data_IF_476959236720
#
_entry.id   IF_476959236720
#
_cell.length_a   1.000
_cell.length_b   1.000
_cell.length_c   1.000
_cell.angle_alpha   90.00
_cell.angle_beta   90.00
_cell.angle_gamma   90.00
#
_symmetry.space_group_name_H-M   'P 1'
#
loop_
_entity.id
_entity.type
_entity.pdbx_description
1 polymer ?
#
# COMPACT_ATOMS: atom_id res chain seq x y z
N UNK A 1 31.86 19.76 60.54
CA UNK A 1 32.94 20.20 59.00
C UNK A 1 32.07 19.76 57.86
N UNK A 2 31.41 20.52 57.34
CA UNK A 2 30.38 19.68 56.16
C UNK A 2 31.41 19.95 54.83
N UNK A 3 31.41 18.89 53.60
CA UNK A 3 32.00 19.21 52.81
C UNK A 3 31.04 19.17 51.59
N UNK A 4 31.34 20.54 50.86
CA UNK A 4 30.14 21.36 49.80
C UNK A 4 30.68 20.19 48.35
N UNK A 5 29.60 19.85 47.55
CA UNK A 5 30.20 19.32 46.33
C UNK A 5 28.75 19.96 45.82
N UNK A 6 30.48 21.04 44.94
CA UNK A 6 29.45 21.22 43.72
C UNK A 6 29.07 20.55 42.21
N UNK A 7 28.18 20.12 41.68
CA UNK A 7 28.48 19.43 40.62
C UNK A 7 28.40 20.62 39.44
N UNK A 8 29.30 20.10 38.50
CA UNK A 8 29.22 20.88 37.06
C UNK A 8 28.20 20.88 36.24
N UNK A 9 27.94 21.97 35.72
CA UNK A 9 26.72 21.98 34.86
C UNK A 9 27.01 21.39 33.15
N UNK A 10 25.34 20.79 33.43
CA UNK A 10 25.33 19.89 32.18
C UNK A 10 25.53 21.17 30.67
N UNK A 11 26.29 20.91 29.87
CA UNK A 11 26.17 21.24 28.27
C UNK A 11 25.11 21.36 27.63
N UNK A 12 24.34 21.87 27.56
CA UNK A 12 22.80 21.79 26.44
C UNK A 12 23.34 21.43 25.20
N UNK A 13 23.03 20.69 24.96
CA UNK A 13 23.49 19.82 23.24
C UNK A 13 22.53 20.35 22.33
N UNK A 14 23.03 21.07 21.79
CA UNK A 14 22.28 21.48 20.67
C UNK A 14 22.22 20.55 19.86
N UNK A 15 20.60 19.89 19.39
CA UNK A 15 19.98 18.73 18.78
C UNK A 15 20.45 19.76 16.95
N UNK A 16 20.88 19.15 16.55
CA UNK A 16 20.99 19.54 14.78
C UNK A 16 19.48 19.50 14.35
N UNK A 17 19.08 20.46 13.68
CA UNK A 17 18.11 20.41 13.14
C UNK A 17 18.04 19.62 12.19
N UNK A 18 16.68 18.99 12.10
CA UNK A 18 16.17 18.15 11.34
C UNK A 18 16.09 18.34 9.93
N UNK A 19 16.69 18.23 9.54
CA UNK A 19 17.05 18.65 7.33
C UNK A 19 15.48 17.93 7.23
N UNK A 20 14.73 19.11 6.87
CA UNK A 20 13.67 18.52 5.94
C UNK A 20 14.03 17.61 4.63
N UNK A 21 14.18 16.72 4.25
CA UNK A 21 14.36 16.23 3.06
C UNK A 21 13.74 16.90 1.70
N UNK A 22 14.43 17.44 1.05
CA UNK A 22 13.63 17.89 -0.35
C UNK A 22 12.39 17.02 -0.77
N UNK A 23 11.36 17.44 -0.41
CA UNK A 23 10.14 16.73 -1.23
C UNK A 23 10.30 17.08 -2.74
N UNK A 24 11.13 16.84 -3.64
CA UNK A 24 10.93 16.62 -5.00
C UNK A 24 9.26 16.45 -5.32
N UNK A 25 8.90 17.72 -5.46
CA UNK A 25 7.56 17.52 -6.10
C UNK A 25 7.45 16.42 -7.27
N UNK A 26 6.61 15.34 -6.50
CA UNK A 26 6.10 15.08 -8.61
C UNK A 26 5.06 16.23 -9.55
N UNK A 27 5.75 16.78 -10.37
CA UNK A 27 5.04 17.46 -11.55
C UNK A 27 4.45 16.12 -12.00
N UNK A 28 3.36 16.22 -11.94
CA UNK A 28 2.76 15.39 -13.03
C UNK A 28 2.88 15.96 -14.49
N UNK A 29 3.53 15.11 -14.58
CA UNK A 29 3.66 15.29 -16.63
C UNK A 29 2.30 14.44 -17.01
N UNK A 30 1.45 15.08 -17.02
CA UNK A 30 0.06 14.77 -17.93
C UNK A 30 0.52 13.95 -19.11
N UNK A 31 2.00 13.91 -19.46
CA UNK A 31 2.11 12.86 -21.10
C UNK A 31 2.86 12.28 -20.58
N UNK A 32 3.02 11.45 -19.58
CA UNK A 32 3.59 10.55 -19.34
C UNK A 32 3.08 8.74 -19.41
N UNK A 33 4.35 8.59 -20.43
CA UNK A 33 3.84 6.83 -21.06
C UNK A 33 3.86 6.20 -19.78
N UNK A 34 2.54 5.29 -20.51
CA UNK A 34 1.78 4.35 -19.25
C UNK A 34 3.47 3.69 -18.45
N UNK A 35 3.67 3.19 -17.07
CA UNK A 35 4.34 3.02 -16.73
C UNK A 35 4.18 1.48 -16.49
N UNK A 36 5.13 0.85 -17.06
CA UNK A 36 5.60 -0.53 -17.27
C UNK A 36 5.00 -1.25 -15.92
N UNK A 37 3.86 -2.41 -16.14
CA UNK A 37 3.39 -3.53 -14.87
C UNK A 37 4.62 -3.79 -14.11
N UNK A 38 4.70 -3.52 -12.88
CA UNK A 38 5.41 -4.47 -11.80
C UNK A 38 5.16 -5.78 -11.94
N UNK A 39 6.27 -6.81 -12.48
CA UNK A 39 5.62 -8.25 -12.38
C UNK A 39 6.71 -8.76 -10.66
N UNK A 40 6.18 -9.25 -9.93
CA UNK A 40 6.82 -10.04 -8.94
C UNK A 40 8.01 -10.70 -8.98
N UNK A 41 9.20 -10.52 -8.91
CA UNK A 41 10.39 -10.83 -8.67
C UNK A 41 10.60 -12.59 -8.76
N UNK A 42 11.08 -13.31 -9.39
CA UNK A 42 11.37 -14.79 -9.24
C UNK A 42 11.48 -15.04 -7.74
N UNK A 43 10.49 -15.89 -7.14
CA UNK A 43 10.62 -16.43 -6.10
C UNK A 43 10.04 -15.36 -4.90
N UNK A 44 9.48 -14.26 -5.09
CA UNK A 44 8.82 -13.44 -4.49
C UNK A 44 7.56 -14.28 -3.70
N UNK A 45 7.36 -14.18 -2.46
CA UNK A 45 7.03 -15.25 -1.45
C UNK A 45 5.01 -14.29 -1.22
N UNK A 46 4.49 -15.18 -1.77
CA UNK A 46 3.07 -14.46 -1.69
C UNK A 46 2.36 -15.35 -0.68
N UNK A 47 3.14 -16.37 0.04
CA UNK A 47 2.18 -17.24 0.56
C UNK A 47 2.32 -16.63 2.36
N UNK A 48 1.23 -16.25 3.06
CA UNK A 48 1.11 -15.88 4.65
C UNK A 48 1.45 -17.02 4.85
N UNK A 49 2.08 -17.24 5.97
CA UNK A 49 2.35 -17.96 7.01
C UNK A 49 0.95 -18.22 8.37
N UNK A 50 0.56 -17.37 8.59
CA UNK A 50 -0.77 -16.84 9.38
C UNK A 50 -1.73 -16.21 8.72
N UNK A 51 -2.26 -16.36 7.65
CA UNK A 51 -3.02 -15.36 6.92
C UNK A 51 -4.64 -14.89 7.72
N UNK A 52 -5.28 -13.42 7.79
CA UNK A 52 -5.81 -12.93 8.47
C UNK A 52 -6.60 -12.30 7.38
N UNK A 53 -7.76 -12.79 7.15
CA UNK A 53 -9.07 -12.22 6.31
C UNK A 53 -10.04 -10.86 6.95
N UNK A 54 -10.76 -10.15 6.25
CA UNK A 54 -11.36 -9.17 6.94
C UNK A 54 -11.57 -8.71 5.50
N UNK A 55 -12.96 -7.98 5.49
CA UNK A 55 -13.86 -6.96 4.55
C UNK A 55 -13.36 -5.83 4.98
N UNK A 56 -13.61 -5.01 4.12
CA UNK A 56 -12.35 -3.45 3.61
C UNK A 56 -13.53 -3.04 2.10
N UNK A 57 -14.17 -1.88 2.58
CA UNK A 57 -15.26 -1.10 1.30
C UNK A 57 -14.32 0.34 1.83
N UNK A 58 -13.44 0.45 0.64
CA UNK A 58 -12.79 2.01 0.92
C UNK A 58 -12.63 2.06 -0.95
N UNK A 59 -13.37 3.26 -1.06
CA UNK A 59 -13.66 3.64 -2.86
C UNK A 59 -11.97 4.52 -3.20
N UNK A 60 -11.81 3.71 -4.32
CA UNK A 60 -10.28 3.22 -4.90
C UNK A 60 -10.69 5.09 -5.98
N UNK A 61 -9.94 6.38 -6.03
CA UNK A 61 -9.69 7.36 -6.77
C UNK A 61 -9.29 6.82 -8.31
N UNK A 62 -10.34 6.79 -9.44
CA UNK A 62 -10.47 6.61 -10.94
C UNK A 62 -9.20 7.29 -11.38
N UNK A 63 -9.31 7.18 -12.63
CA UNK A 63 -8.01 7.65 -13.66
C UNK A 63 -6.43 6.87 -13.45
N UNK A 64 -5.76 8.00 -13.37
CA UNK A 64 -4.59 8.01 -12.82
C UNK A 64 -4.25 6.89 -11.87
N UNK A 65 -4.85 7.60 -10.68
CA UNK A 65 -4.59 7.00 -9.05
C UNK A 65 -5.11 5.48 -9.76
N UNK A 66 -5.88 5.02 -10.12
CA UNK A 66 -5.88 3.68 -10.24
C UNK A 66 -5.25 3.01 -11.57
N UNK A 67 -4.26 3.54 -12.38
CA UNK A 67 -3.49 3.45 -13.27
C UNK A 67 -2.42 2.76 -12.45
N UNK A 68 -1.73 3.45 -11.68
CA UNK A 68 -0.83 3.28 -10.24
C UNK A 68 -1.11 2.48 -9.64
N UNK A 69 -2.23 1.61 -9.29
CA UNK A 69 -2.42 0.74 -8.35
C UNK A 69 -2.49 -0.52 -9.04
N UNK A 70 -2.69 -0.51 -10.51
CA UNK A 70 -2.50 -1.59 -11.22
C UNK A 70 -1.25 -1.31 -11.79
N UNK A 71 -0.64 -1.00 -12.37
CA UNK A 71 1.11 -0.77 -12.42
C UNK A 71 1.62 -1.19 -11.28
N UNK A 72 1.84 -0.69 -9.81
CA UNK A 72 1.99 -1.14 -8.87
C UNK A 72 3.49 -0.36 -9.07
N UNK A 73 4.34 -0.39 -7.61
CA UNK A 73 5.93 0.00 -7.45
C UNK A 73 6.58 -1.01 -7.32
N UNK A 74 7.67 -0.95 -8.53
CA UNK A 74 9.18 -1.67 -8.31
C UNK A 74 10.07 -0.92 -7.00
N UNK A 75 10.69 -0.96 -6.15
CA UNK A 75 11.43 -0.35 -5.13
C UNK A 75 13.04 -0.23 -6.21
N UNK A 76 13.58 1.28 -6.21
CA UNK A 76 14.76 1.25 -6.92
C UNK A 76 16.00 1.56 -5.96
N UNK A 77 15.68 1.97 -4.47
CA UNK A 77 16.20 2.13 -3.11
C UNK A 77 16.21 1.03 -2.18
N UNK A 78 17.41 0.93 -1.26
CA UNK A 78 17.50 -0.02 -0.02
C UNK A 78 16.45 0.74 0.70
N UNK A 79 16.01 1.99 0.93
CA UNK A 79 15.11 2.62 1.32
C UNK A 79 13.59 2.38 1.26
N UNK A 80 13.73 2.08 -0.02
CA UNK A 80 11.83 1.74 -0.62
C UNK A 80 11.54 0.45 0.37
N UNK A 81 10.79 0.53 1.02
CA UNK A 81 10.40 -0.44 2.30
C UNK A 81 9.29 -1.29 1.46
N UNK A 82 8.65 -1.03 0.71
CA UNK A 82 7.64 -1.43 -0.09
C UNK A 82 7.57 -1.61 -1.24
N UNK A 83 7.15 -3.32 -1.92
CA UNK A 83 7.21 -3.48 -3.32
C UNK A 83 5.66 -3.82 -3.52
N UNK A 84 4.92 -3.28 -4.61
CA UNK A 84 3.70 -3.33 -5.05
C UNK A 84 3.66 -3.73 -6.17
N UNK A 85 2.88 -4.86 -6.48
CA UNK A 85 2.10 -5.39 -7.42
C UNK A 85 0.39 -5.44 -7.92
N UNK A 86 -0.13 -5.22 -8.88
CA UNK A 86 -0.78 -6.16 -8.78
C UNK A 86 -1.35 -7.53 -9.76
N UNK A 87 -1.95 -8.66 -9.52
CA UNK A 87 -2.21 -9.51 -10.13
C UNK A 87 -3.60 -9.81 -10.84
N UNK A 88 -4.00 -9.78 -12.21
CA UNK A 88 -5.45 -9.99 -12.59
C UNK A 88 -5.94 -11.25 -12.20
N UNK A 89 -6.92 -11.38 -11.32
CA UNK A 89 -7.48 -12.58 -10.97
C UNK A 89 -8.84 -12.31 -12.39
N UNK A 90 -8.78 -13.58 -12.88
CA UNK A 90 -10.02 -13.82 -13.80
C UNK A 90 -10.87 -14.38 -13.30
N UNK A 91 -11.79 -13.54 -12.11
CA UNK A 91 -12.59 -14.50 -11.41
C UNK A 91 -13.82 -14.42 -12.34
N UNK A 92 -14.16 -15.72 -12.85
CA UNK A 92 -14.81 -16.16 -13.84
C UNK A 92 -16.41 -15.53 -13.34
N UNK A 93 -16.79 -14.42 -14.25
CA UNK A 93 -17.92 -13.74 -14.04
C UNK A 93 -19.08 -14.96 -13.46
N UNK A 94 -19.86 -15.31 -12.21
CA UNK A 94 -20.64 -15.84 -11.99
C UNK A 94 -21.62 -16.14 -13.28
N UNK A 95 -21.36 -17.77 -13.85
CA UNK A 95 -22.56 -17.96 -14.53
C UNK A 95 -23.63 -17.76 -14.50
N UNK A 96 -24.65 -16.95 -14.28
CA UNK A 96 -25.94 -16.92 -14.07
C UNK A 96 -26.22 -16.76 -15.38
N UNK A 97 -26.27 -18.10 -16.55
CA UNK A 97 -26.81 -17.71 -17.71
C UNK A 97 -28.48 -17.29 -17.74
N UNK A 98 -28.48 -15.79 -18.30
CA UNK A 98 -29.89 -15.52 -17.78
C UNK A 98 -29.91 -14.07 -18.11
N UNK A 99 -28.79 -13.06 -18.11
CA UNK A 99 -29.14 -11.81 -18.26
C UNK A 99 -28.11 -10.94 -19.04
N UNK A 100 -27.97 -10.43 -20.22
CA UNK A 100 -26.93 -10.17 -21.54
C UNK A 100 -26.53 -8.60 -20.88
N UNK A 101 -26.51 -7.94 -19.83
CA UNK A 101 -26.16 -7.06 -19.74
C UNK A 101 -25.53 -7.03 -18.35
N UNK A 102 -24.94 -7.99 -18.19
CA UNK A 102 -23.44 -7.65 -16.75
C UNK A 102 -22.57 -7.08 -16.93
N UNK A 103 -22.42 -5.84 -16.87
CA UNK A 103 -21.24 -4.85 -16.77
C UNK A 103 -19.83 -5.95 -16.61
N UNK A 104 -18.77 -5.38 -16.90
CA UNK A 104 -18.26 -6.26 -16.66
C UNK A 104 -17.05 -5.91 -15.58
N UNK A 105 -16.78 -7.07 -14.50
CA UNK A 105 -16.53 -6.76 -13.51
C UNK A 105 -15.17 -7.24 -13.25
N UNK A 106 -14.04 -6.47 -13.12
CA UNK A 106 -12.26 -6.71 -12.82
C UNK A 106 -11.81 -7.16 -11.53
N UNK A 107 -11.59 -8.41 -11.53
CA UNK A 107 -11.06 -8.29 -9.65
C UNK A 107 -9.27 -8.20 -9.90
N UNK A 108 -8.86 -7.86 -9.60
CA UNK A 108 -7.13 -7.83 -9.15
C UNK A 108 -6.56 -7.83 -7.73
N UNK A 109 -6.03 -8.92 -7.76
CA UNK A 109 -5.01 -8.40 -6.29
C UNK A 109 -4.16 -7.79 -6.15
N UNK A 110 -3.91 -6.70 -5.32
CA UNK A 110 -3.17 -5.89 -5.12
C UNK A 110 -2.11 -6.53 -4.00
N UNK A 111 -0.90 -7.11 -4.45
CA UNK A 111 0.53 -8.01 -3.29
C UNK A 111 1.58 -6.39 -2.61
N UNK A 112 1.06 -6.22 -1.41
CA UNK A 112 1.81 -5.60 -0.95
C UNK A 112 3.29 -5.92 0.14
N UNK A 113 4.28 -6.19 -0.62
CA UNK A 113 5.79 -6.94 0.51
C UNK A 113 6.91 -5.84 0.91
N UNK A 114 7.11 -6.41 1.44
CA UNK A 114 8.59 -6.26 1.92
C UNK A 114 9.72 -6.33 1.23
N UNK A 115 9.78 -5.08 0.60
CA UNK A 115 11.16 -5.47 -0.44
C UNK A 115 12.52 -6.23 -0.13
N UNK A 116 13.02 -5.84 1.11
CA UNK A 116 13.72 -6.50 1.92
C UNK A 116 14.34 -7.71 2.25
N UNK A 117 12.87 -8.28 2.47
CA UNK A 117 12.81 -9.84 2.73
C UNK A 117 11.91 -10.14 2.00
N UNK A 118 11.25 -9.80 0.92
CA UNK A 118 10.24 -10.90 0.10
C UNK A 118 9.22 -11.28 0.49
N UNK A 119 8.63 -10.67 2.16
CA UNK A 119 7.65 -11.15 2.65
C UNK A 119 6.23 -10.69 2.72
N UNK A 120 4.96 -11.41 2.51
CA UNK A 120 3.90 -10.45 1.91
C UNK A 120 3.29 -10.12 3.28
N UNK A 121 3.06 -8.98 3.10
CA UNK A 121 2.83 -8.03 4.53
C UNK A 121 1.31 -8.14 4.14
N UNK A 122 0.50 -7.79 3.13
CA UNK A 122 -1.15 -7.82 2.92
C UNK A 122 -1.37 -7.88 1.04
N UNK A 123 -2.43 -8.54 1.35
CA UNK A 123 -2.82 -8.88 -0.29
C UNK A 123 -4.77 -7.56 0.11
N UNK A 124 -4.85 -7.06 -0.96
CA UNK A 124 -5.93 -6.63 -1.27
C UNK A 124 -6.62 -6.67 -2.37
N UNK A 125 -8.18 -7.14 -2.19
CA UNK A 125 -9.00 -7.30 -3.41
C UNK A 125 -9.40 -6.06 -3.91
N UNK A 126 -9.25 -5.78 -5.17
CA UNK A 126 -9.66 -4.49 -5.92
C UNK A 126 -10.74 -4.94 -6.95
N UNK A 127 -11.86 -4.66 -6.81
CA UNK A 127 -13.03 -4.75 -7.78
C UNK A 127 -12.94 -3.54 -8.25
N UNK A 128 -13.20 -3.50 -9.93
CA UNK A 128 -13.58 -2.53 -10.88
C UNK A 128 -14.30 -3.29 -11.85
N UNK A 129 -15.72 -2.11 -11.51
CA UNK A 129 -17.34 -2.16 -12.41
C UNK A 129 -17.10 -1.31 -13.57
N UNK A 130 -17.50 -2.07 -14.85
CA UNK A 130 -16.84 -1.43 -15.61
C UNK A 130 -15.57 -0.38 -15.75
N UNK A 131 -14.92 -0.37 -17.32
CA UNK A 131 -13.88 0.64 -16.95
C UNK A 131 -13.68 1.73 -16.37
N UNK A 132 -12.98 2.24 -15.75
CA UNK A 132 -12.83 3.68 -15.03
C UNK A 132 -13.93 4.02 -14.22
N UNK A 133 -15.19 3.29 -14.04
CA UNK A 133 -16.59 3.80 -13.45
C UNK A 133 -16.50 3.82 -11.85
N UNK A 134 -16.42 2.73 -11.45
CA UNK A 134 -16.48 2.36 -10.06
C UNK A 134 -14.80 1.72 -9.58
N UNK A 135 -14.13 1.79 -8.83
CA UNK A 135 -13.42 1.30 -8.09
C UNK A 135 -13.03 0.97 -6.75
N UNK A 136 -13.16 -0.43 -6.00
CA UNK A 136 -12.94 -0.27 -4.64
C UNK A 136 -12.37 -1.36 -3.91
N UNK A 137 -11.84 -1.08 -2.88
CA UNK A 137 -11.00 -2.13 -2.24
C UNK A 137 -12.24 -3.11 -1.76
N UNK A 138 -12.46 -4.21 -1.55
CA UNK A 138 -13.17 -5.31 -1.23
C UNK A 138 -13.10 -6.28 0.32
N UNK A 139 -11.87 -6.24 0.00
CA UNK A 139 -10.95 -7.62 1.43
C UNK A 139 -9.98 -6.63 1.25
N UNK A 140 -9.13 -7.40 2.72
CA UNK A 140 -7.65 -7.35 2.89
C UNK A 140 -7.52 -8.80 3.47
N UNK A 141 -6.72 -8.96 3.28
CA UNK A 141 -5.72 -10.47 3.72
C UNK A 141 -4.47 -10.10 3.93
N UNK A 142 -3.60 -10.50 5.36
CA UNK A 142 -2.57 -9.98 5.95
C UNK A 142 -2.05 -11.26 7.07
N UNK A 143 -0.31 -10.79 6.68
CA UNK A 143 0.13 -11.62 7.77
C UNK A 143 -0.23 -11.72 9.20
N UNK A 144 -0.68 -12.30 9.92
CA UNK A 144 -1.01 -12.49 11.61
C UNK A 144 0.29 -13.00 12.36
N UNK A 145 1.41 -13.83 11.69
CA UNK A 145 2.77 -14.56 12.82
C UNK A 145 3.29 -13.25 13.04
N UNK A 146 3.39 -13.34 14.65
CA UNK A 146 4.66 -12.57 15.46
C UNK A 146 6.00 -12.90 14.98
N UNK A 147 5.85 -13.85 14.36
CA UNK A 147 7.86 -14.10 13.64
C UNK A 147 8.73 -13.30 12.56
N UNK A 148 7.05 -12.70 11.71
CA UNK A 148 7.52 -12.31 10.58
C UNK A 148 7.11 -11.01 10.79
N UNK A 149 5.89 -10.41 12.01
CA UNK A 149 5.37 -8.85 12.13
C UNK A 149 4.43 -8.81 13.58
N UNK A 150 5.28 -7.82 14.00
CA UNK A 150 5.02 -7.56 15.36
C UNK A 150 3.98 -6.51 15.78
N UNK A 151 2.81 -7.26 16.19
CA UNK A 151 1.88 -6.39 16.92
C UNK A 151 0.53 -5.85 15.68
N UNK A 152 0.40 -7.05 14.86
CA UNK A 152 -0.19 -5.94 13.95
C UNK A 152 -1.69 -6.14 13.93
N UNK A 153 -2.41 -5.29 13.94
CA UNK A 153 -4.08 -5.34 13.90
C UNK A 153 -4.55 -5.30 12.62
N UNK A 154 -6.13 -4.85 12.36
CA UNK A 154 -6.47 -5.16 10.94
C UNK A 154 -6.44 -3.87 11.14
N UNK A 155 -6.57 -2.52 11.48
CA UNK A 155 -6.74 -0.85 11.49
C UNK A 155 -5.79 -0.22 11.13
N UNK A 156 -4.33 -1.02 11.99
CA UNK A 156 -2.84 -0.80 11.72
C UNK A 156 -2.37 -1.14 10.24
N UNK A 157 -3.19 -2.23 9.57
CA UNK A 157 -3.04 -3.40 8.22
C UNK A 157 -3.29 -1.84 7.69
N UNK A 158 -4.93 -2.00 7.55
CA UNK A 158 -5.55 -0.82 6.45
C UNK A 158 -5.16 0.23 6.43
N UNK A 159 -4.79 0.92 7.48
CA UNK A 159 -3.73 2.03 7.53
C UNK A 159 -2.44 2.17 6.87
N UNK A 160 -1.63 1.15 7.29
CA UNK A 160 -0.69 1.05 6.53
C UNK A 160 -0.53 1.13 4.83
N UNK A 161 -1.97 -0.18 4.67
CA UNK A 161 -1.63 0.38 3.15
C UNK A 161 -2.19 1.38 2.25
N UNK A 162 -2.96 1.89 3.17
CA UNK A 162 -3.19 3.32 2.41
C UNK A 162 -2.11 4.59 2.62
N UNK A 163 -1.58 4.56 3.82
CA UNK A 163 -0.10 5.04 3.65
C UNK A 163 1.07 4.95 2.40
N UNK A 164 0.87 3.84 2.12
CA UNK A 164 1.85 3.12 1.23
C UNK A 164 1.04 3.22 -0.35
N UNK A 165 -0.05 3.39 -0.79
CA UNK A 165 -0.18 3.81 -1.47
C UNK A 165 -0.55 5.36 -1.81
N UNK A 166 -0.60 6.23 -0.72
CA UNK A 166 -0.19 7.48 -1.06
C UNK A 166 1.21 7.76 -1.03
N UNK A 167 2.28 7.22 0.15
CA UNK A 167 4.01 7.42 -0.25
C UNK A 167 4.54 6.94 -1.03
N UNK A 168 3.97 5.56 -1.86
CA UNK A 168 4.80 5.28 -3.10
C UNK A 168 4.22 5.35 -4.16
N UNK A 169 2.99 4.69 -4.00
CA UNK A 169 2.08 5.54 -5.37
C UNK A 169 1.67 6.57 -5.95
N UNK A 170 1.71 7.71 -4.92
CA UNK A 170 0.91 8.65 -5.35
C UNK A 170 -0.25 9.00 -4.84
N UNK A 171 -1.31 7.83 -4.88
CA UNK A 171 -2.43 7.85 -4.27
C UNK A 171 -3.79 8.81 -3.59
N UNK A 172 -4.18 10.32 -3.82
CA UNK A 172 -4.81 10.63 -3.14
C UNK A 172 -5.90 10.28 -2.81
N UNK A 173 -6.76 9.70 -1.54
CA UNK A 173 -7.33 9.06 -1.26
C UNK A 173 -8.64 10.39 -1.08
N UNK A 174 -10.05 10.46 -1.16
CA UNK A 174 -11.03 11.26 -0.55
C UNK A 174 -11.44 10.56 0.57
N UNK A 175 -11.17 12.02 1.56
CA UNK A 175 -11.62 11.67 2.82
C UNK A 175 -13.09 11.32 2.74
N UNK A 176 -13.78 10.02 3.11
CA UNK A 176 -15.09 9.77 2.84
C UNK A 176 -16.11 10.52 3.79
N UNK A 177 -15.46 11.90 4.28
CA UNK A 177 -16.29 13.05 5.33
C UNK A 177 -17.11 14.02 4.17
N UNK A 178 -16.89 14.47 3.39
CA UNK A 178 -17.28 15.51 2.66
C UNK A 178 -18.41 15.18 1.63
N UNK A 179 -19.11 14.48 1.58
CA UNK A 179 -20.66 14.10 1.30
C UNK A 179 -21.86 14.03 2.16
#
# INVERSE_FOLDING_TARGET
>A
MPRHWRLPGMARSRLPSRQQAPQQALKEDANASPRPRVVPPPGARTEFEKPVTSGWDVPVPLGPALGRLLSGFQPESMHDKWMVWAEDNEASSPNTAGDDRKDPVSVSVLHFVRSRTGYPFAQVTLVTKNVGEEARFTEITWESSEKRVSNQTEESTKNTVLQVCVHVLGVEWQDASSV
#
